data_IF_753257265691
#
_entry.id   IF_753257265691
#
_cell.length_a   1.000
_cell.length_b   1.000
_cell.length_c   1.000
_cell.angle_alpha   90.00
_cell.angle_beta   90.00
_cell.angle_gamma   90.00
#
_symmetry.space_group_name_H-M   'P 1'
#
loop_
_entity.id
_entity.type
_entity.pdbx_description
1 polymer ?
#
# COMPACT_ATOMS: atom_id res chain seq x y z
N UNK A 1 1.96 -12.34 17.97
CA UNK A 1 1.23 -12.07 19.00
C UNK A 1 0.44 -10.66 18.44
N UNK A 2 -0.71 -11.28 18.84
CA UNK A 2 -1.84 -10.53 18.47
C UNK A 2 -1.77 -9.31 19.32
N UNK A 3 -1.29 -8.14 19.35
CA UNK A 3 -2.21 -7.12 20.21
C UNK A 3 -3.63 -6.78 19.87
N UNK A 4 -4.05 -7.07 20.73
CA UNK A 4 -5.55 -6.52 20.66
C UNK A 4 -5.61 -5.08 21.05
N UNK A 5 -5.67 -4.20 20.07
CA UNK A 5 -5.42 -2.73 20.55
C UNK A 5 -7.14 -2.39 20.58
N UNK A 6 -6.93 -2.11 22.14
CA UNK A 6 -8.54 -1.82 22.46
C UNK A 6 -8.20 -0.01 22.66
N UNK A 7 -8.59 0.76 21.32
CA UNK A 7 -8.39 2.27 21.59
C UNK A 7 -9.24 2.43 22.98
N UNK A 8 -8.82 3.90 24.11
CA UNK A 8 -9.39 4.23 24.78
C UNK A 8 -10.27 5.63 23.87
N UNK A 9 -11.58 5.85 24.37
CA UNK A 9 -12.42 6.47 23.84
C UNK A 9 -12.06 7.99 23.34
N UNK A 10 -11.23 8.22 24.53
CA UNK A 10 -10.75 9.55 24.07
C UNK A 10 -9.73 9.85 23.05
N UNK A 11 -8.91 8.61 22.57
CA UNK A 11 -8.03 8.58 21.81
C UNK A 11 -8.73 8.61 20.32
N UNK A 12 -9.83 7.52 20.65
CA UNK A 12 -11.17 7.78 18.93
C UNK A 12 -11.04 8.97 18.82
N UNK A 13 -11.45 9.71 19.69
CA UNK A 13 -11.93 11.12 19.56
C UNK A 13 -11.04 11.75 18.55
N UNK A 14 -9.96 11.88 19.43
CA UNK A 14 -8.57 12.31 18.51
C UNK A 14 -8.21 12.09 17.17
N UNK A 15 -8.60 10.58 17.03
CA UNK A 15 -8.48 9.92 15.62
C UNK A 15 -9.13 10.44 14.78
N UNK A 16 -10.87 10.44 14.83
CA UNK A 16 -11.54 10.91 14.46
C UNK A 16 -11.71 12.59 14.21
N UNK A 17 -11.07 13.41 14.90
CA UNK A 17 -11.24 15.03 14.67
C UNK A 17 -9.73 15.05 13.84
N UNK A 18 -9.06 14.35 14.13
CA UNK A 18 -7.63 14.73 13.01
C UNK A 18 -8.35 13.82 10.97
N UNK A 19 -8.76 12.85 11.33
CA UNK A 19 -9.33 12.30 10.10
C UNK A 19 -10.05 13.01 9.50
N UNK A 20 -11.02 13.38 10.63
CA UNK A 20 -11.87 14.85 9.82
C UNK A 20 -11.50 16.03 9.39
N UNK A 21 -10.14 16.49 10.09
CA UNK A 21 -9.03 17.33 9.62
C UNK A 21 -9.01 17.23 8.19
N UNK A 22 -8.11 16.34 8.20
CA UNK A 22 -8.02 15.22 6.28
C UNK A 22 -9.40 15.35 5.74
N UNK A 23 -9.91 14.57 5.78
CA UNK A 23 -11.71 15.09 5.22
C UNK A 23 -11.48 16.29 4.21
N UNK A 24 -11.85 17.01 5.02
CA UNK A 24 -12.04 18.43 4.93
C UNK A 24 -11.64 18.93 3.58
N UNK A 25 -9.86 18.57 3.65
CA UNK A 25 -9.07 19.00 2.32
C UNK A 25 -9.12 17.72 1.55
N UNK A 26 -9.59 17.15 1.17
CA UNK A 26 -8.88 15.68 0.45
C UNK A 26 -10.65 14.77 0.41
N UNK A 27 -11.62 15.65 0.41
CA UNK A 27 -12.76 15.15 0.18
C UNK A 27 -14.21 14.82 1.89
N UNK A 28 -14.48 13.26 1.26
CA UNK A 28 -14.74 13.08 2.98
C UNK A 28 -14.02 11.75 3.41
N UNK A 29 -14.86 11.12 4.37
CA UNK A 29 -14.39 9.93 5.01
C UNK A 29 -14.76 8.63 4.00
N UNK A 30 -15.84 8.64 3.16
CA UNK A 30 -15.83 7.85 2.50
C UNK A 30 -14.02 7.50 1.63
N UNK A 31 -14.24 8.75 0.68
CA UNK A 31 -13.36 8.70 -0.25
C UNK A 31 -11.69 8.29 0.79
N UNK A 32 -11.69 8.96 1.56
CA UNK A 32 -10.39 8.50 2.37
C UNK A 32 -10.49 6.98 2.61
N UNK A 33 -11.44 6.08 2.97
CA UNK A 33 -11.48 5.01 3.11
C UNK A 33 -11.17 3.95 1.46
N UNK A 34 -11.73 4.46 0.79
CA UNK A 34 -11.24 3.88 -0.49
C UNK A 34 -10.09 4.18 -1.17
N UNK A 35 -9.44 5.71 -0.79
CA UNK A 35 -7.90 5.60 -1.15
C UNK A 35 -7.15 4.36 0.03
N UNK A 36 -7.76 3.95 1.04
CA UNK A 36 -7.08 3.24 1.93
C UNK A 36 -7.72 1.89 0.96
N UNK A 37 -8.30 1.36 0.96
CA UNK A 37 -8.66 0.31 0.00
C UNK A 37 -8.17 -0.37 -1.09
N UNK A 38 -7.96 1.01 -1.75
CA UNK A 38 -6.97 1.05 -3.22
C UNK A 38 -5.55 0.40 -3.03
N UNK A 39 -5.10 1.49 -1.91
CA UNK A 39 -3.67 1.13 -0.94
C UNK A 39 -3.64 0.12 -0.61
N UNK A 40 -4.27 -0.13 -0.02
CA UNK A 40 -4.10 -1.99 0.97
C UNK A 40 -3.87 -2.77 -0.28
N UNK A 41 -5.11 -2.76 -1.23
CA UNK A 41 -5.12 -3.66 -2.24
C UNK A 41 -3.74 -3.96 -3.20
N UNK A 42 -2.97 -2.57 -3.27
CA UNK A 42 -1.54 -2.94 -3.66
C UNK A 42 -0.65 -3.06 -3.60
N UNK A 43 -0.50 -2.52 -1.97
CA UNK A 43 0.63 -2.75 -0.65
C UNK A 43 0.54 -4.76 -0.60
N UNK A 44 -0.78 -5.21 -0.29
CA UNK A 44 -0.79 -7.17 -0.09
C UNK A 44 0.11 -7.83 -1.36
N UNK A 45 0.31 -7.36 -2.59
CA UNK A 45 0.87 -7.48 -4.27
C UNK A 45 2.18 -7.65 -3.40
N UNK A 46 2.38 -6.45 -2.96
CA UNK A 46 4.09 -6.71 -2.13
C UNK A 46 4.45 -6.90 -1.23
N UNK A 47 3.47 -7.42 0.00
CA UNK A 47 3.93 -7.37 1.56
C UNK A 47 3.27 -8.06 1.81
N UNK A 48 3.45 -9.13 2.48
CA UNK A 48 3.29 -10.51 2.63
C UNK A 48 2.25 -10.32 3.51
N UNK A 49 3.18 -9.78 5.24
CA UNK A 49 2.24 -9.46 6.43
C UNK A 49 1.08 -8.38 6.32
N UNK A 50 0.10 -8.78 6.61
CA UNK A 50 -1.35 -8.21 6.18
C UNK A 50 -1.38 -6.94 7.23
N UNK A 51 -0.73 -7.16 8.26
CA UNK A 51 -0.62 -5.54 9.16
C UNK A 51 1.16 -4.69 8.93
N UNK A 52 1.78 -5.14 8.47
CA UNK A 52 2.82 -4.26 7.47
C UNK A 52 2.06 -3.61 6.34
N UNK A 53 1.25 -4.37 5.62
CA UNK A 53 0.58 -3.99 4.07
C UNK A 53 -0.65 -2.60 4.95
N UNK A 54 -1.15 -3.05 5.58
CA UNK A 54 -2.44 -1.99 6.01
C UNK A 54 -1.58 -0.95 6.85
N UNK A 55 -0.83 -0.85 7.55
CA UNK A 55 0.01 0.08 8.16
C UNK A 55 0.56 0.94 6.80
N UNK A 56 1.28 0.66 5.58
CA UNK A 56 1.88 1.44 5.13
C UNK A 56 0.36 2.00 4.03
N UNK A 57 -0.64 1.37 3.82
CA UNK A 57 -1.76 1.76 3.31
C UNK A 57 -2.20 3.37 4.38
N UNK A 58 -2.28 3.15 5.21
CA UNK A 58 -2.46 3.63 6.22
C UNK A 58 -1.72 5.00 6.48
N UNK A 59 -0.70 4.50 6.55
CA UNK A 59 0.73 6.23 6.24
C UNK A 59 0.32 6.80 4.74
N UNK A 60 -0.51 6.39 3.75
CA UNK A 60 -0.51 6.86 2.87
C UNK A 60 -1.79 8.18 2.90
N UNK A 61 -2.34 7.52 3.90
CA UNK A 61 -3.87 8.75 4.06
C UNK A 61 -3.59 9.43 4.91
N UNK A 62 -3.04 9.36 5.80
CA UNK A 62 -2.75 10.64 6.60
C UNK A 62 -0.87 10.87 6.65
N UNK A 63 -0.72 11.56 6.38
CA UNK A 63 1.23 11.88 5.88
C UNK A 63 1.33 12.65 7.24
N UNK A 64 0.54 13.23 7.72
CA UNK A 64 0.71 14.89 8.32
C UNK A 64 1.27 14.69 9.70
N UNK A 65 0.99 13.43 9.85
CA UNK A 65 1.63 13.22 11.90
C UNK A 65 2.47 12.19 11.68
N UNK A 66 3.63 11.92 12.48
CA UNK A 66 4.54 11.38 13.10
C UNK A 66 4.52 10.15 14.01
N UNK A 67 3.10 10.56 14.66
CA UNK A 67 2.39 9.78 15.29
C UNK A 67 2.54 8.15 14.53
N UNK A 68 2.88 7.57 15.03
CA UNK A 68 2.31 6.05 14.76
C UNK A 68 0.61 5.64 14.53
N UNK A 69 0.45 6.31 15.83
CA UNK A 69 -1.33 5.95 16.67
C UNK A 69 -2.22 5.69 15.22
N UNK A 70 -2.09 6.76 14.80
CA UNK A 70 -3.59 7.12 13.63
C UNK A 70 -3.31 6.32 12.90
N UNK A 71 -1.78 5.93 11.90
CA UNK A 71 -1.80 4.81 11.23
C UNK A 71 -2.08 3.55 11.53
N UNK A 72 -1.89 3.14 12.68
CA UNK A 72 -2.09 2.18 13.45
C UNK A 72 -3.47 2.07 13.73
N UNK A 73 -4.14 2.82 14.30
CA UNK A 73 -6.12 3.32 14.24
C UNK A 73 -6.27 2.45 13.00
N UNK A 74 -6.09 3.51 11.69
CA UNK A 74 -6.57 2.86 10.72
C UNK A 74 -6.28 1.35 10.19
N UNK A 75 -4.90 1.21 10.51
CA UNK A 75 -4.29 -0.06 10.60
C UNK A 75 -5.12 -1.24 10.98
N UNK A 76 -5.49 -1.09 11.81
CA UNK A 76 -6.37 -1.83 12.06
C UNK A 76 -7.70 -2.02 12.61
N UNK A 77 -8.48 -1.05 12.41
CA UNK A 77 -10.28 -0.82 12.58
C UNK A 77 -10.33 -0.92 10.85
N UNK A 78 -9.58 -0.38 9.62
CA UNK A 78 -9.99 0.07 8.69
C UNK A 78 -9.95 -1.60 7.53
N UNK A 79 -9.08 -2.40 7.71
CA UNK A 79 -9.21 -3.56 6.70
C UNK A 79 -10.67 -4.45 6.96
N UNK A 80 -11.36 -3.86 8.24
CA UNK A 80 -12.74 -4.66 8.32
C UNK A 80 -13.75 -3.79 8.14
N UNK A 81 -13.69 -2.74 8.00
CA UNK A 81 -14.68 -1.87 7.44
C UNK A 81 -15.47 -2.03 6.30
N UNK A 82 -17.01 -2.01 6.01
CA UNK A 82 -17.91 -2.30 5.13
C UNK A 82 -17.40 -1.81 3.76
N UNK A 83 -17.11 -0.89 3.99
CA UNK A 83 -16.66 0.37 2.77
C UNK A 83 -15.62 -0.15 1.99
N UNK A 84 -14.54 -0.21 2.68
CA UNK A 84 -12.83 -0.71 2.72
C UNK A 84 -12.98 -2.53 2.17
N UNK A 85 -13.64 -3.08 2.34
CA UNK A 85 -13.93 -4.89 1.76
C UNK A 85 -15.01 -4.80 0.71
N UNK A 86 -15.87 -3.72 0.67
CA UNK A 86 -16.67 -3.90 -0.57
C UNK A 86 -15.49 -2.87 -1.71
N UNK A 87 -15.08 -2.22 -1.81
CA UNK A 87 -13.94 -1.29 -2.39
C UNK A 87 -13.07 -2.74 -2.83
N UNK A 88 -12.44 -2.98 -1.94
CA UNK A 88 -11.72 -4.43 -2.21
C UNK A 88 -12.14 -5.17 -3.60
N UNK A 89 -13.22 -5.81 -3.01
CA UNK A 89 -13.93 -6.66 -3.76
C UNK A 89 -13.92 -6.30 -5.82
N UNK A 90 -14.86 -4.73 -5.45
CA UNK A 90 -14.53 -3.97 -6.42
C UNK A 90 -13.50 -3.69 -7.46
N UNK A 91 -12.36 -3.48 -6.47
CA UNK A 91 -11.01 -3.66 -7.36
C UNK A 91 -10.44 -4.84 -8.08
N UNK A 92 -11.13 -6.11 -7.40
CA UNK A 92 -10.43 -7.47 -7.84
C UNK A 92 -11.61 -7.44 -9.07
N UNK A 93 -12.70 -7.88 -9.06
CA UNK A 93 -13.47 -7.76 -10.09
C UNK A 93 -12.82 -6.93 -11.13
N UNK A 94 -12.75 -5.65 -11.08
CA UNK A 94 -12.13 -4.10 -12.01
C UNK A 94 -10.90 -4.92 -13.01
N UNK A 95 -10.24 -5.56 -12.22
CA UNK A 95 -9.06 -6.08 -12.91
C UNK A 95 -9.11 -7.25 -13.01
N UNK A 96 -10.02 -8.10 -13.10
CA UNK A 96 -10.60 -9.28 -13.99
C UNK A 96 -11.44 -9.24 -15.11
N UNK A 97 -11.99 -7.90 -15.14
CA UNK A 97 -12.93 -7.58 -15.97
C UNK A 97 -11.62 -7.04 -17.24
N UNK A 98 -10.81 -6.02 -16.51
CA UNK A 98 -9.81 -5.24 -17.48
C UNK A 98 -10.28 -3.71 -17.10
N UNK A 99 -11.52 -3.54 -16.07
CA UNK A 99 -11.85 -2.25 -16.40
C UNK A 99 -11.49 -1.45 -15.31
N UNK A 100 -10.44 -1.98 -14.61
CA UNK A 100 -9.33 -0.73 -13.96
C UNK A 100 -8.20 -1.25 -14.25
N UNK A 101 -7.28 -0.10 -15.14
CA UNK A 101 -6.02 0.35 -15.62
C UNK A 101 -5.24 0.50 -13.91
N UNK A 102 -3.82 -0.19 -13.91
CA UNK A 102 -2.69 -0.07 -12.94
C UNK A 102 -2.26 1.28 -13.49
N UNK A 103 -1.63 2.24 -13.00
CA UNK A 103 -1.49 3.63 -13.42
C UNK A 103 -0.13 3.73 -13.56
N UNK A 104 0.54 4.47 -14.05
CA UNK A 104 2.61 4.32 -14.06
C UNK A 104 3.17 4.65 -13.19
N UNK A 105 2.18 5.00 -11.90
CA UNK A 105 2.85 5.60 -10.50
C UNK A 105 2.76 5.04 -9.54
N UNK A 106 1.59 3.76 -9.58
CA UNK A 106 0.96 2.53 -8.99
C UNK A 106 2.35 1.52 -9.67
N UNK A 107 2.42 1.41 -10.70
CA UNK A 107 3.11 0.06 -11.20
C UNK A 107 4.81 0.68 -11.12
N UNK A 108 5.35 1.65 -11.04
CA UNK A 108 6.45 2.10 -10.58
C UNK A 108 6.72 1.79 -8.83
N UNK A 109 5.73 2.05 -8.00
CA UNK A 109 6.20 2.10 -6.75
C UNK A 109 5.82 0.92 -6.51
N UNK A 110 5.20 -0.06 -7.36
CA UNK A 110 5.22 -1.75 -6.84
C UNK A 110 6.76 -2.40 -7.27
N UNK A 111 7.20 -2.13 -8.19
CA UNK A 111 8.36 -2.81 -9.30
C UNK A 111 9.70 -2.55 -7.93
N UNK A 112 9.90 -0.71 -7.75
CA UNK A 112 11.02 -0.56 -6.61
C UNK A 112 10.63 -1.04 -5.60
N UNK A 113 9.42 -1.04 -5.00
CA UNK A 113 9.25 -2.18 -3.59
C UNK A 113 9.69 -3.71 -3.57
N UNK A 114 8.95 -4.36 -4.92
CA UNK A 114 9.70 -5.47 -4.99
C UNK A 114 11.09 -5.79 -5.34
N UNK A 115 11.54 -5.20 -5.70
CA UNK A 115 13.42 -4.92 -6.14
C UNK A 115 13.51 -4.68 -4.29
N UNK A 116 13.38 -3.66 -3.73
CA UNK A 116 13.61 -3.72 -2.16
C UNK A 116 13.24 -5.23 -1.65
N UNK A 117 12.43 -5.70 -1.63
CA UNK A 117 12.14 -6.92 -0.90
C UNK A 117 13.13 -7.75 -1.47
N UNK A 118 13.41 -8.00 -2.71
CA UNK A 118 14.37 -9.26 -3.24
C UNK A 118 15.75 -8.77 -2.44
N UNK A 119 16.25 -7.56 -2.51
CA UNK A 119 17.54 -6.83 -1.57
C UNK A 119 17.24 -7.40 -0.57
N UNK A 120 16.66 -7.31 0.16
CA UNK A 120 16.30 -7.89 1.59
C UNK A 120 16.06 -9.26 1.92
N UNK A 121 15.93 -10.38 0.99
CA UNK A 121 15.77 -11.61 0.65
C UNK A 121 14.50 -12.04 1.37
N UNK A 122 13.26 -11.20 1.25
CA UNK A 122 12.10 -11.50 1.43
C UNK A 122 11.11 -11.80 0.46
N UNK A 123 11.07 -12.48 -0.30
CA UNK A 123 10.50 -12.56 -1.79
C UNK A 123 10.83 -13.96 -2.28
N UNK A 124 9.94 -14.84 -2.03
CA UNK A 124 10.03 -16.18 -2.62
C UNK A 124 10.74 -15.72 -4.23
N UNK A 125 11.56 -17.27 -4.78
CA UNK A 125 12.29 -17.22 -5.40
C UNK A 125 11.81 -17.14 -6.63
N UNK A 126 10.82 -17.47 -7.11
CA UNK A 126 9.79 -17.98 -8.38
C UNK A 126 9.63 -16.44 -8.59
N UNK A 127 8.84 -15.77 -7.72
CA UNK A 127 8.47 -14.58 -8.00
C UNK A 127 9.41 -13.74 -8.23
N UNK A 128 10.53 -14.08 -7.82
CA UNK A 128 11.94 -12.84 -8.40
C UNK A 128 12.14 -12.54 -9.61
N UNK A 129 12.03 -13.73 -10.25
CA UNK A 129 12.17 -13.99 -11.51
C UNK A 129 11.52 -13.23 -12.36
N UNK A 130 9.93 -13.14 -12.29
CA UNK A 130 8.87 -12.61 -13.07
C UNK A 130 9.22 -10.68 -12.59
N UNK A 131 9.68 -10.35 -11.48
CA UNK A 131 9.21 -8.75 -11.32
C UNK A 131 11.09 -8.10 -11.60
N UNK A 132 12.23 -9.36 -11.75
CA UNK A 132 13.29 -9.09 -12.43
C UNK A 132 13.12 -8.67 -14.19
N UNK A 133 12.40 -9.53 -14.36
CA UNK A 133 11.82 -9.70 -15.98
C UNK A 133 10.83 -8.09 -16.17
N UNK A 134 9.89 -7.89 -15.56
CA UNK A 134 9.70 -6.39 -15.58
C UNK A 134 9.90 -5.57 -15.51
N UNK A 135 10.76 -5.52 -14.03
CA UNK A 135 11.82 -4.21 -14.32
C UNK A 135 12.50 -3.83 -15.48
N UNK A 136 13.02 -5.07 -15.90
CA UNK A 136 14.04 -4.93 -17.45
C UNK A 136 13.16 -5.00 -18.51
N UNK A 137 12.15 -5.37 -18.42
CA UNK A 137 11.05 -4.79 -19.40
C UNK A 137 10.86 -3.38 -19.41
N UNK A 138 10.52 -2.57 -18.20
CA UNK A 138 10.56 -1.16 -18.15
C UNK A 138 11.44 -0.34 -18.07
N UNK A 139 12.86 -0.48 -17.93
CA UNK A 139 14.16 0.10 -18.38
C UNK A 139 14.26 0.38 -19.74
N UNK A 140 14.31 -1.16 -20.44
CA UNK A 140 13.99 -0.87 -22.12
C UNK A 140 12.76 -0.12 -22.52
N UNK A 141 11.67 0.03 -22.19
CA UNK A 141 10.45 1.02 -23.20
C UNK A 141 10.64 2.52 -22.39
N UNK A 142 11.38 2.30 -21.24
CA UNK A 142 11.64 3.96 -20.63
C UNK A 142 12.96 4.05 -21.37
N UNK A 143 13.66 3.91 -22.21
CA UNK A 143 15.06 4.15 -22.43
C UNK A 143 16.14 3.93 -20.80
N UNK A 144 15.84 3.50 -20.21
CA UNK A 144 16.79 3.49 -18.83
C UNK A 144 18.16 2.38 -18.85
N UNK A 145 19.35 2.73 -18.87
CA UNK A 145 20.83 1.59 -19.11
C UNK A 145 20.60 1.61 -17.78
N UNK A 146 20.85 0.34 -17.58
CA UNK A 146 21.26 -0.54 -17.03
C UNK A 146 23.12 0.00 -16.63
N UNK A 147 22.99 1.06 -15.28
CA UNK A 147 24.50 1.06 -14.44
C UNK A 147 24.79 -0.58 -14.34
N UNK A 148 25.62 -1.61 -15.18
CA UNK A 148 26.41 -2.77 -14.54
C UNK A 148 27.75 -2.52 -13.51
N UNK A 149 27.39 -2.59 -12.39
CA UNK A 149 28.04 -2.36 -10.89
C UNK A 149 28.98 -3.58 -11.49
N UNK A 150 30.24 -3.58 -11.92
CA UNK A 150 31.29 -3.87 -12.01
C UNK A 150 31.73 -4.48 -10.26
N UNK A 151 31.08 -5.59 -10.14
CA UNK A 151 31.72 -5.93 -9.08
C UNK A 151 33.43 -6.55 -9.13
N UNK A 152 34.37 -5.34 -9.15
CA UNK A 152 35.52 -5.79 -9.17
C UNK A 152 36.03 -7.07 -8.26
N UNK A 153 36.52 -8.40 -8.26
CA UNK A 153 36.86 -9.26 -7.64
C UNK A 153 37.54 -8.60 -6.52
#
# INVERSE_FOLDING_TARGET
MNFEFEPSAEFVSEVEKALAAVARERGDIVTLKKQFAANLYFERKSVFDPQIAAYNAARKIYPYDVTTKVATFIAVKWPNDPIVAAEIIALDEGYASGDTIVTKSQFFDFVCRCIEDISKGRMAKERRQTIVELATLLCQVQGWKFEEQTHEK
#
